data_IF_276470260704
#
_entry.id   IF_276470260704
#
_cell.length_a   1.000
_cell.length_b   1.000
_cell.length_c   1.000
_cell.angle_alpha   90.00
_cell.angle_beta   90.00
_cell.angle_gamma   90.00
#
_symmetry.space_group_name_H-M   'P 1'
#
loop_
_entity.id
_entity.type
_entity.pdbx_description
1 polymer ?
#
# COMPACT_ATOMS: atom_id res chain seq x y z
N UNK A 1 -15.22 -27.95 -0.24
CA UNK A 1 -14.22 -26.79 0.38
C UNK A 1 -12.74 -27.14 -0.36
N UNK A 2 -13.01 -25.55 -0.40
CA UNK A 2 -11.77 -25.42 -1.88
C UNK A 2 -10.18 -25.26 -1.06
N UNK A 3 -8.79 -26.02 -1.39
CA UNK A 3 -8.10 -25.73 -0.46
C UNK A 3 -7.27 -24.11 -1.15
N UNK A 4 -7.13 -23.57 0.37
CA UNK A 4 -5.98 -23.02 0.44
C UNK A 4 -4.62 -23.06 -0.53
N UNK A 5 -3.84 -23.12 -2.09
CA UNK A 5 -3.15 -23.38 -2.88
C UNK A 5 -1.64 -23.28 -1.48
N UNK A 6 -1.18 -24.47 -1.45
CA UNK A 6 0.26 -25.16 -1.20
C UNK A 6 1.49 -23.82 -1.78
N UNK A 7 1.53 -22.71 -0.90
CA UNK A 7 2.72 -22.13 -1.35
C UNK A 7 3.86 -23.08 -0.30
N UNK A 8 4.45 -23.97 -1.12
CA UNK A 8 5.69 -24.49 -0.58
C UNK A 8 6.58 -23.43 -0.40
N UNK A 9 7.45 -22.91 0.61
CA UNK A 9 8.14 -22.04 1.01
C UNK A 9 9.79 -22.48 0.27
N UNK A 10 9.71 -24.45 0.30
CA UNK A 10 11.10 -24.46 -0.83
C UNK A 10 11.47 -24.47 -2.16
N UNK A 11 10.06 -24.13 -2.57
CA UNK A 11 9.70 -23.85 -4.11
C UNK A 11 10.23 -22.47 -4.94
N UNK A 12 10.49 -21.34 -3.75
CA UNK A 12 11.51 -20.41 -3.76
C UNK A 12 12.91 -21.00 -3.88
N UNK A 13 13.91 -20.91 -4.73
CA UNK A 13 14.69 -21.26 -4.95
C UNK A 13 15.84 -20.60 -3.26
N UNK A 14 17.03 -21.82 -3.14
CA UNK A 14 17.54 -22.00 -2.26
C UNK A 14 18.54 -21.12 -1.88
N UNK A 15 18.06 -20.81 -1.15
CA UNK A 15 19.16 -19.13 -0.26
C UNK A 15 18.55 -17.70 -0.31
N UNK A 16 17.28 -17.58 -0.88
CA UNK A 16 16.55 -16.36 -1.08
C UNK A 16 16.23 -16.11 0.40
N UNK A 17 16.41 -14.98 1.56
CA UNK A 17 15.63 -14.95 2.75
C UNK A 17 14.09 -14.40 2.21
N UNK A 18 13.21 -14.83 2.66
CA UNK A 18 11.80 -14.31 2.98
C UNK A 18 11.46 -13.79 4.37
N UNK A 19 10.14 -12.56 4.31
CA UNK A 19 9.99 -12.17 5.18
C UNK A 19 8.06 -12.73 5.52
N UNK A 20 8.06 -13.46 6.38
CA UNK A 20 6.09 -14.08 6.32
C UNK A 20 5.77 -13.64 7.91
N UNK A 21 4.51 -13.26 7.31
CA UNK A 21 3.91 -12.61 8.23
C UNK A 21 2.52 -13.85 9.08
N UNK A 22 2.84 -14.27 10.30
CA UNK A 22 1.84 -15.16 10.78
C UNK A 22 0.42 -14.94 11.00
N UNK A 23 -0.75 -15.12 10.88
CA UNK A 23 -2.13 -14.39 11.19
C UNK A 23 -2.33 -15.35 12.26
N UNK A 24 -2.77 -14.79 13.57
CA UNK A 24 -3.26 -15.81 14.60
C UNK A 24 -4.37 -16.37 13.91
N UNK A 25 -4.87 -17.42 14.61
CA UNK A 25 -6.00 -18.70 14.11
C UNK A 25 -7.55 -17.89 14.89
N UNK A 26 -7.40 -17.54 15.65
CA UNK A 26 -8.48 -16.41 15.83
C UNK A 26 -9.31 -15.64 15.31
N UNK A 27 -8.58 -14.28 14.69
CA UNK A 27 -9.27 -13.25 13.27
C UNK A 27 -9.08 -14.13 11.90
N UNK A 28 -8.08 -15.19 11.61
CA UNK A 28 -8.53 -15.85 10.48
C UNK A 28 -9.43 -16.82 10.48
N UNK A 29 -10.12 -16.94 11.37
CA UNK A 29 -11.61 -17.57 11.76
C UNK A 29 -12.81 -16.34 11.20
N UNK A 30 -12.61 -15.33 11.25
CA UNK A 30 -14.03 -14.42 10.52
C UNK A 30 -13.94 -14.18 9.41
N UNK A 31 -14.99 -14.40 8.84
CA UNK A 31 -15.06 -14.24 7.30
C UNK A 31 -15.29 -12.88 6.82
N UNK A 32 -15.77 -11.77 7.32
CA UNK A 32 -15.09 -10.40 6.87
C UNK A 32 -13.85 -10.03 7.06
N UNK A 33 -13.26 -10.37 8.01
CA UNK A 33 -11.63 -10.55 8.12
C UNK A 33 -10.85 -11.35 6.96
N UNK A 34 -11.23 -12.26 6.41
CA UNK A 34 -10.79 -12.96 5.53
C UNK A 34 -11.22 -12.40 4.21
N UNK A 35 -12.12 -11.58 3.94
CA UNK A 35 -12.82 -11.12 2.67
C UNK A 35 -11.45 -9.67 2.90
N UNK A 36 -11.40 -9.11 3.55
CA UNK A 36 -10.81 -7.90 3.55
C UNK A 36 -9.11 -8.06 3.49
N UNK A 37 -8.46 -9.31 4.07
CA UNK A 37 -7.25 -9.30 4.03
C UNK A 37 -7.05 -10.43 2.67
N UNK A 38 -8.05 -10.90 2.25
CA UNK A 38 -7.64 -11.30 0.45
C UNK A 38 -7.24 -9.88 -0.46
N UNK A 39 -8.12 -9.09 -0.45
CA UNK A 39 -7.99 -8.17 -0.55
C UNK A 39 -7.12 -7.11 -0.57
N UNK A 40 -6.36 -7.03 1.08
CA UNK A 40 -5.46 -6.32 1.07
C UNK A 40 -3.99 -7.57 0.48
N UNK A 41 -4.08 -8.50 0.07
CA UNK A 41 -3.05 -9.07 -0.21
C UNK A 41 -2.86 -9.05 -1.82
N UNK A 42 -4.24 -9.03 -2.29
CA UNK A 42 -4.28 -9.17 -4.17
C UNK A 42 -3.45 -7.88 -4.74
N UNK A 43 -4.03 -6.74 -3.78
CA UNK A 43 -3.20 -4.66 -3.40
C UNK A 43 -2.04 -5.30 -3.30
N UNK A 44 -1.57 -6.07 -2.80
CA UNK A 44 0.06 -6.08 -2.11
C UNK A 44 0.80 -6.67 -3.32
N UNK A 45 -0.05 -7.50 -4.01
CA UNK A 45 0.77 -8.45 -5.06
C UNK A 45 1.03 -7.45 -6.34
N UNK A 46 0.31 -6.54 -6.19
CA UNK A 46 0.51 -5.60 -7.82
C UNK A 46 1.47 -4.64 -7.43
N UNK A 47 1.55 -4.12 -6.16
CA UNK A 47 2.29 -2.87 -5.64
C UNK A 47 3.86 -3.57 -6.09
N UNK A 48 4.18 -2.40 -7.12
CA UNK A 48 6.05 -2.59 -7.36
C UNK A 48 7.02 -2.65 -6.10
N UNK A 49 6.23 -1.81 -5.03
CA UNK A 49 7.33 -1.05 -4.30
C UNK A 49 6.40 -0.33 -3.00
N UNK A 50 7.01 -0.73 -2.17
CA UNK A 50 6.57 0.14 -0.50
C UNK A 50 8.01 0.90 -0.11
N UNK A 51 8.10 1.82 -0.26
CA UNK A 51 9.27 2.59 0.25
C UNK A 51 9.07 3.80 1.10
N UNK A 52 10.14 3.81 2.59
CA UNK A 52 9.91 4.83 3.05
C UNK A 52 11.35 5.54 2.48
N UNK A 53 11.28 7.09 2.48
CA UNK A 53 11.94 7.89 2.02
C UNK A 53 11.89 9.30 1.90
N UNK A 54 13.01 10.02 2.50
CA UNK A 54 13.01 11.40 3.27
C UNK A 54 13.23 12.38 1.98
N UNK A 55 12.20 12.84 1.62
CA UNK A 55 12.17 13.78 0.41
C UNK A 55 11.49 14.87 0.79
N UNK A 56 11.52 15.84 -0.60
CA UNK A 56 10.46 16.74 -0.62
C UNK A 56 8.90 16.62 -0.52
N UNK A 57 8.01 17.30 0.53
CA UNK A 57 6.46 16.72 1.08
C UNK A 57 6.29 17.25 -0.23
N UNK A 58 5.66 16.23 -0.67
CA UNK A 58 4.97 16.72 -2.24
C UNK A 58 4.02 16.46 -1.79
N UNK A 59 2.97 16.65 -1.03
CA UNK A 59 1.71 17.49 -0.47
C UNK A 59 1.73 19.03 -0.20
N UNK A 60 2.80 19.58 -0.60
CA UNK A 60 2.50 20.93 -0.97
C UNK A 60 2.89 21.33 -2.05
N UNK A 61 3.24 20.00 -2.68
CA UNK A 61 2.96 20.56 -4.69
C UNK A 61 1.38 20.13 -5.30
N UNK A 62 0.96 21.50 -5.79
CA UNK A 62 -0.01 21.10 -6.53
C UNK A 62 -0.65 20.40 -7.68
N UNK A 63 0.28 19.72 -7.93
CA UNK A 63 0.25 18.64 -8.86
C UNK A 63 -0.27 17.26 -8.59
N UNK A 64 0.04 17.09 -7.16
CA UNK A 64 -0.80 15.81 -6.64
C UNK A 64 -2.07 16.30 -5.79
N UNK A 65 -2.89 15.29 -6.32
CA UNK A 65 -3.89 15.44 -5.53
C UNK A 65 -4.28 15.11 -4.31
N UNK A 66 -4.77 15.28 -2.95
CA UNK A 66 -5.16 14.87 -2.10
C UNK A 66 -6.21 14.33 -2.24
N UNK A 67 -6.39 12.95 -1.40
CA UNK A 67 -7.18 11.74 -1.15
C UNK A 67 -7.61 11.48 0.03
N UNK A 68 -8.57 10.66 0.39
CA UNK A 68 -9.36 10.13 1.90
C UNK A 68 -9.20 8.26 1.52
N UNK A 69 -8.55 7.37 2.70
CA UNK A 69 -9.01 6.47 2.24
C UNK A 69 -10.21 5.76 2.90
N UNK A 70 -10.76 5.48 2.45
CA UNK A 70 -12.69 5.24 2.92
C UNK A 70 -13.34 6.45 3.23
N UNK A 71 -13.04 7.77 2.51
CA UNK A 71 -13.32 8.97 3.08
C UNK A 71 -13.33 9.48 4.37
N UNK A 72 -12.05 8.64 5.22
CA UNK A 72 -11.33 9.61 6.36
C UNK A 72 -10.00 10.03 5.60
N UNK A 73 -9.44 11.48 6.40
CA UNK A 73 -7.91 10.94 6.09
C UNK A 73 -7.36 9.53 7.01
N UNK A 74 -6.06 9.44 6.67
CA UNK A 74 -5.26 8.69 6.92
C UNK A 74 -4.64 9.26 8.17
N UNK A 75 -4.28 10.26 8.99
CA UNK A 75 -3.62 11.04 9.46
C UNK A 75 -4.11 12.29 9.25
N UNK A 76 -3.47 13.11 10.72
CA UNK A 76 -3.60 14.63 10.58
C UNK A 76 -2.49 15.05 9.66
N UNK A 77 -1.58 14.48 9.11
CA UNK A 77 -0.82 14.93 7.46
C UNK A 77 -1.42 14.35 6.45
N UNK A 78 -1.80 15.44 5.85
CA UNK A 78 -2.18 15.34 3.52
C UNK A 78 -1.58 14.03 3.46
N UNK A 79 -2.71 13.44 2.69
CA UNK A 79 -2.18 12.29 1.77
C UNK A 79 -2.58 12.26 0.23
N UNK A 80 -1.43 12.46 -0.76
CA UNK A 80 -2.08 12.72 -2.20
C UNK A 80 -1.51 11.52 -2.92
N UNK A 81 -2.10 11.77 -3.76
CA UNK A 81 -1.66 10.98 -4.88
C UNK A 81 -1.18 11.35 -6.29
N UNK A 82 -0.65 10.72 -7.21
CA UNK A 82 -0.23 11.33 -8.35
C UNK A 82 -0.68 10.12 -9.69
N UNK A 83 -0.87 11.03 -10.73
CA UNK A 83 -1.91 9.54 -11.94
C UNK A 83 -0.56 10.27 -13.15
N UNK A 84 0.34 9.03 -13.49
CA UNK A 84 1.24 9.81 -14.63
C UNK A 84 0.65 9.45 -15.37
N UNK A 85 1.29 10.10 -16.91
CA UNK A 85 0.51 9.86 -18.18
C UNK A 85 -0.10 7.89 -18.84
N UNK A 86 1.33 7.51 -18.30
CA UNK A 86 0.97 5.84 -18.80
C UNK A 86 -0.17 5.05 -17.82
N UNK A 87 -1.10 5.82 -17.00
CA UNK A 87 -1.92 5.46 -15.59
C UNK A 87 -1.18 5.28 -14.90
N UNK A 88 0.64 4.71 -14.65
CA UNK A 88 1.15 4.55 -13.27
C UNK A 88 0.55 5.33 -12.22
N UNK A 89 -0.02 5.25 -10.77
CA UNK A 89 -0.68 5.55 -9.61
C UNK A 89 0.34 5.37 -8.78
N UNK A 90 0.61 6.30 -8.07
CA UNK A 90 1.52 6.86 -6.96
C UNK A 90 0.82 7.61 -5.64
N UNK A 91 0.59 7.11 -4.72
CA UNK A 91 0.54 7.56 -3.26
C UNK A 91 1.65 7.82 -2.44
N UNK A 92 1.22 8.62 -1.86
CA UNK A 92 2.01 9.64 -0.96
C UNK A 92 1.72 9.64 0.62
N UNK A 93 1.94 8.98 1.79
CA UNK A 93 1.82 9.93 3.65
C UNK A 93 3.12 10.08 3.70
N UNK A 94 2.88 11.22 4.23
CA UNK A 94 4.21 12.17 5.22
C UNK A 94 3.72 11.44 6.84
N UNK A 95 4.81 10.69 6.79
CA UNK A 95 5.23 9.87 8.48
C UNK A 95 5.04 11.14 9.41
N UNK A 96 6.78 11.98 9.05
CA UNK A 96 6.67 12.82 9.77
C UNK A 96 7.75 13.88 9.08
N UNK A 97 7.31 15.52 9.29
CA UNK A 97 8.42 16.41 8.94
C UNK A 97 9.65 16.42 9.48
N UNK A 98 10.79 16.92 8.66
CA UNK A 98 12.04 16.81 9.02
C UNK A 98 12.78 17.59 9.10
N UNK A 99 13.47 18.59 7.92
CA UNK A 99 14.10 19.92 7.47
C UNK A 99 12.84 20.56 6.91
N UNK A 100 12.60 21.94 6.74
CA UNK A 100 11.75 22.86 5.91
C UNK A 100 10.54 22.00 5.49
N UNK A 101 10.79 22.03 3.37
CA UNK A 101 9.36 21.21 3.22
C UNK A 101 10.29 20.05 2.92
N UNK A 102 10.75 19.14 3.31
CA UNK A 102 10.47 17.68 3.79
C UNK A 102 10.46 16.94 4.81
N UNK A 103 10.34 15.29 4.28
CA UNK A 103 9.62 14.75 5.29
C UNK A 103 9.79 13.17 5.02
N UNK A 104 9.66 12.30 5.80
CA UNK A 104 9.46 11.07 5.87
C UNK A 104 8.08 10.98 5.40
N UNK A 105 8.37 10.14 4.23
CA UNK A 105 7.12 9.86 3.61
C UNK A 105 7.30 8.35 2.95
N UNK A 106 5.81 7.54 3.11
CA UNK A 106 5.81 6.08 2.61
C UNK A 106 5.27 6.69 1.37
N UNK A 107 5.89 5.91 0.57
CA UNK A 107 4.92 6.14 -1.04
C UNK A 107 4.85 4.45 -1.57
N UNK A 108 3.74 4.52 -2.26
CA UNK A 108 3.42 3.11 -2.97
C UNK A 108 3.16 3.40 -4.53
N UNK A 109 3.37 2.59 -5.18
CA UNK A 109 3.52 2.49 -6.39
C UNK A 109 2.78 1.62 -7.38
N UNK A 110 2.28 1.88 -8.28
CA UNK A 110 1.71 0.52 -9.18
C UNK A 110 1.15 1.19 -10.50
N UNK A 111 1.94 0.18 -11.47
CA UNK A 111 1.91 0.29 -12.87
C UNK A 111 0.58 -0.72 -13.10
N UNK A 112 -0.26 0.08 -14.48
CA UNK A 112 -1.19 -0.72 -14.50
C UNK A 112 -1.32 -1.92 -15.84
N UNK A 113 -1.77 -2.60 -15.97
CA UNK A 113 -1.59 -4.06 -16.92
C UNK A 113 -2.23 -3.68 -18.14
N UNK A 114 -2.85 -2.56 -18.08
CA UNK A 114 -3.29 -2.58 -19.42
C UNK A 114 -4.68 -1.41 -19.59
N UNK A 115 -4.57 -0.34 -20.59
CA UNK A 115 -5.11 0.67 -20.69
C UNK A 115 -6.31 0.80 -19.79
N UNK A 116 -6.59 2.23 -19.21
CA UNK A 116 -7.54 2.49 -18.87
C UNK A 116 -7.86 1.88 -17.12
N UNK A 117 -6.98 1.60 -17.07
CA UNK A 117 -6.72 0.78 -15.56
C UNK A 117 -6.09 1.75 -14.19
N UNK A 118 -6.24 2.70 -14.60
CA UNK A 118 -5.56 3.81 -14.01
C UNK A 118 -6.19 4.05 -12.09
N UNK A 119 -7.56 4.43 -12.38
CA UNK A 119 -8.34 4.37 -11.24
C UNK A 119 -8.33 2.78 -10.32
N UNK A 120 -8.38 1.98 -11.11
CA UNK A 120 -8.22 0.60 -9.81
C UNK A 120 -6.90 0.67 -9.27
N UNK A 121 -5.77 1.15 -9.86
CA UNK A 121 -4.36 0.88 -9.97
C UNK A 121 -4.20 1.71 -8.57
N UNK A 122 -4.51 3.00 -8.64
CA UNK A 122 -4.77 3.97 -7.64
C UNK A 122 -5.73 3.14 -6.28
N UNK A 123 -6.81 2.65 -6.40
CA UNK A 123 -7.21 2.15 -5.47
C UNK A 123 -6.94 1.16 -4.94
N UNK A 124 -5.48 0.24 -5.43
CA UNK A 124 -4.97 -0.11 -4.63
C UNK A 124 -3.74 0.35 -4.13
N UNK A 125 -2.87 1.31 -4.71
CA UNK A 125 -2.03 1.74 -3.92
C UNK A 125 -2.49 2.31 -2.57
N UNK A 126 -4.17 3.12 -2.79
CA UNK A 126 -4.61 3.61 -1.73
C UNK A 126 -4.97 2.75 -0.75
N UNK A 127 -5.40 1.38 -0.91
CA UNK A 127 -5.68 0.49 -0.08
C UNK A 127 -4.78 -0.32 0.65
N UNK A 128 -3.23 -0.37 -0.18
CA UNK A 128 -1.65 -0.91 0.52
C UNK A 128 -1.77 0.50 1.12
N UNK A 129 -1.18 1.64 1.21
CA UNK A 129 -1.02 2.66 1.91
C UNK A 129 -1.50 3.03 3.39
N UNK A 130 -3.19 2.60 3.61
CA UNK A 130 -3.69 2.46 4.55
C UNK A 130 -3.67 1.75 5.36
N UNK A 131 -3.20 0.43 4.88
CA UNK A 131 -3.01 -1.19 5.64
C UNK A 131 -1.50 -0.70 6.38
N UNK A 132 -0.56 -0.26 5.73
CA UNK A 132 0.71 -0.03 6.30
C UNK A 132 0.61 0.97 7.40
N UNK A 133 0.11 1.91 6.99
CA UNK A 133 0.25 3.37 8.01
C UNK A 133 -1.10 2.94 9.06
N UNK A 134 -1.85 1.98 9.34
CA UNK A 134 -2.60 1.47 9.97
C UNK A 134 -1.55 0.76 10.66
N UNK A 135 -0.82 -0.09 10.59
CA UNK A 135 -0.16 -1.15 11.17
C UNK A 135 1.15 -0.09 11.91
N UNK A 136 1.58 0.87 11.30
CA UNK A 136 2.50 1.80 12.18
C UNK A 136 2.04 1.84 13.15
N UNK A 137 0.62 3.03 13.48
CA UNK A 137 -0.12 2.91 14.67
C UNK A 137 -0.19 2.14 15.52
N UNK A 138 -0.18 1.13 15.02
CA UNK A 138 -0.40 -0.50 16.19
C UNK A 138 0.83 -0.95 17.08
N UNK A 139 1.92 -0.01 16.89
CA UNK A 139 2.99 -0.68 17.42
C UNK A 139 3.28 0.63 19.17
#
# INVERSE_FOLDING_TARGET
>A
MKALGRHDPRAAGRHQPIAVEMIPRHPAGNPEFRARFRLEVQAAQRVTGVHTTERKRVDLVPEYAGFSVNGSPLDDLPTVRRIDSDGTCATYHPVRPTIEDRGEQIAVTERPTGPGAAEAVCAATESVLGGVVARLRSR
#
